data_IF_551617656289
#
_entry.id   IF_551617656289
#
_cell.length_a   1.000
_cell.length_b   1.000
_cell.length_c   1.000
_cell.angle_alpha   90.00
_cell.angle_beta   90.00
_cell.angle_gamma   90.00
#
_symmetry.space_group_name_H-M   'P 1'
#
loop_
_entity.id
_entity.type
_entity.pdbx_description
1 polymer ?
#
# COMPACT_ATOMS: atom_id res chain seq x y z
N UNK A 1 -15.91 3.35 -15.88
CA UNK A 1 -14.81 2.38 -16.00
C UNK A 1 -15.07 1.41 -14.47
N UNK A 2 -15.28 0.22 -14.82
CA UNK A 2 -15.98 -0.95 -13.95
C UNK A 2 -14.56 -1.82 -13.73
N UNK A 3 -14.89 -2.51 -11.92
CA UNK A 3 -13.48 -2.52 -11.05
C UNK A 3 -12.93 -3.59 -12.05
N UNK A 4 -13.52 -4.73 -12.90
CA UNK A 4 -12.67 -5.77 -13.35
C UNK A 4 -11.84 -5.25 -14.52
N UNK A 5 -12.12 -4.30 -15.25
CA UNK A 5 -10.85 -3.06 -15.77
C UNK A 5 -10.24 -2.91 -15.08
N UNK A 6 -10.36 -2.83 -14.21
CA UNK A 6 -9.06 -1.94 -13.19
C UNK A 6 -8.15 -3.13 -12.82
N UNK A 7 -8.85 -4.54 -12.31
CA UNK A 7 -8.00 -5.24 -12.05
C UNK A 7 -7.55 -6.54 -13.13
N UNK A 8 -7.48 -5.99 -14.28
CA UNK A 8 -7.10 -6.66 -15.32
C UNK A 8 -6.02 -5.13 -16.53
N UNK A 9 -6.08 -4.09 -15.54
CA UNK A 9 -5.15 -3.32 -16.44
C UNK A 9 -3.98 -3.69 -17.13
N UNK A 10 -4.16 -3.99 -18.25
CA UNK A 10 -2.77 -4.83 -18.98
C UNK A 10 -1.55 -3.83 -18.96
N UNK A 11 -1.55 -2.43 -18.67
CA UNK A 11 0.26 -1.84 -18.30
C UNK A 11 0.40 -2.25 -17.09
N UNK A 12 -0.22 -3.23 -16.45
CA UNK A 12 0.60 -3.86 -15.08
C UNK A 12 0.29 -4.98 -15.45
N UNK A 13 1.27 -6.09 -16.06
CA UNK A 13 0.73 -7.53 -16.25
C UNK A 13 1.63 -8.48 -15.19
N UNK A 14 0.60 -9.25 -15.06
CA UNK A 14 0.35 -9.55 -13.44
C UNK A 14 -0.15 -11.38 -13.66
N UNK A 15 -0.42 -12.18 -13.20
CA UNK A 15 -1.04 -13.75 -12.97
C UNK A 15 -1.69 -13.63 -11.34
N UNK A 16 -2.88 -14.14 -11.09
CA UNK A 16 -3.91 -14.65 -10.12
C UNK A 16 -3.67 -16.10 -9.95
N UNK A 17 -3.44 -15.86 -8.99
CA UNK A 17 -2.93 -17.69 -8.72
C UNK A 17 -1.63 -18.17 -9.44
N UNK A 18 -0.83 -19.09 -8.91
CA UNK A 18 -0.01 -20.02 -9.50
C UNK A 18 0.26 -20.37 -11.26
N UNK A 19 -1.07 -20.34 -11.36
CA UNK A 19 -1.40 -20.60 -13.13
C UNK A 19 -1.84 -20.00 -14.01
N UNK A 20 -2.24 -18.21 -13.07
CA UNK A 20 -2.89 -17.48 -13.55
C UNK A 20 -4.53 -17.86 -13.63
N UNK A 21 -5.41 -18.67 -13.19
CA UNK A 21 -6.82 -19.04 -13.48
C UNK A 21 -7.38 -18.84 -11.97
N UNK A 22 -6.44 -17.73 -10.89
CA UNK A 22 -6.69 -17.25 -9.84
C UNK A 22 -8.13 -16.30 -9.87
N UNK A 23 -8.64 -16.14 -8.83
CA UNK A 23 -9.87 -15.05 -8.66
C UNK A 23 -9.64 -13.88 -8.29
N UNK A 24 -9.57 -12.85 -9.39
CA UNK A 24 -9.42 -11.54 -9.28
C UNK A 24 -9.82 -10.79 -8.16
N UNK A 25 -8.53 -10.39 -7.07
CA UNK A 25 -8.55 -9.70 -6.51
C UNK A 25 -8.64 -10.64 -4.80
N UNK A 26 -9.04 -11.83 -4.42
CA UNK A 26 -9.06 -12.97 -3.83
C UNK A 26 -8.22 -14.02 -3.95
N UNK A 27 -7.44 -14.38 -5.17
CA UNK A 27 -6.06 -15.24 -5.25
C UNK A 27 -5.01 -14.71 -4.93
N UNK A 28 -3.66 -15.11 -4.68
CA UNK A 28 -2.43 -14.62 -4.52
C UNK A 28 -1.63 -14.01 -6.05
N UNK A 29 -1.71 -12.48 -5.59
CA UNK A 29 -1.18 -11.52 -6.91
C UNK A 29 0.34 -11.88 -7.41
N UNK A 30 0.67 -12.39 -8.80
CA UNK A 30 2.38 -12.31 -9.00
C UNK A 30 2.40 -11.33 -9.70
N UNK A 31 3.58 -10.20 -9.93
CA UNK A 31 4.07 -9.29 -10.49
C UNK A 31 4.57 -9.93 -11.86
N UNK A 32 4.56 -9.40 -13.13
CA UNK A 32 6.13 -10.01 -13.95
C UNK A 32 6.35 -8.42 -13.81
N UNK A 33 6.44 -7.56 -13.16
CA UNK A 33 7.32 -6.24 -13.51
C UNK A 33 8.98 -6.16 -12.10
N UNK A 34 10.06 -6.43 -13.28
CA UNK A 34 11.07 -6.56 -12.46
C UNK A 34 11.46 -5.65 -10.91
N UNK A 35 10.88 -4.58 -10.80
CA UNK A 35 10.62 -3.59 -9.80
C UNK A 35 10.16 -4.18 -8.39
N UNK A 36 9.15 -4.83 -8.70
CA UNK A 36 8.45 -5.33 -7.97
C UNK A 36 8.79 -6.71 -7.36
N UNK A 37 9.29 -7.02 -8.47
CA UNK A 37 10.13 -8.90 -7.66
C UNK A 37 11.54 -8.58 -6.88
N UNK A 38 11.64 -7.20 -7.89
CA UNK A 38 13.43 -7.13 -6.73
C UNK A 38 12.95 -7.12 -4.92
N UNK A 39 11.73 -6.58 -4.72
CA UNK A 39 11.14 -6.40 -3.68
C UNK A 39 10.77 -7.83 -3.13
N UNK A 40 9.64 -8.87 -3.72
CA UNK A 40 8.54 -10.04 -3.19
C UNK A 40 9.90 -11.05 -3.43
N UNK A 41 10.48 -10.78 -4.21
CA UNK A 41 11.83 -11.83 -4.71
C UNK A 41 10.70 -12.95 -5.70
N UNK A 42 9.65 -12.37 -6.43
CA UNK A 42 8.85 -13.67 -7.09
C UNK A 42 7.67 -13.84 -6.16
N UNK A 43 7.50 -13.73 -4.97
CA UNK A 43 7.12 -14.43 -4.35
C UNK A 43 5.39 -13.67 -4.25
N UNK A 44 4.05 -14.52 -3.79
CA UNK A 44 2.84 -13.85 -4.47
C UNK A 44 2.37 -13.25 -3.35
N UNK A 45 1.45 -12.08 -3.92
CA UNK A 45 1.03 -11.35 -2.50
C UNK A 45 -0.11 -11.83 -2.12
N UNK A 46 -0.97 -11.66 -1.15
CA UNK A 46 -1.92 -12.42 -0.75
C UNK A 46 -3.18 -11.56 -0.95
N UNK A 47 -3.86 -11.44 -1.46
CA UNK A 47 -5.17 -10.94 -1.59
C UNK A 47 -6.86 -11.36 -1.00
N UNK A 48 -7.78 -10.22 -0.22
CA UNK A 48 -8.73 -10.96 0.28
C UNK A 48 -9.51 -9.02 -0.07
N UNK A 49 -10.77 -9.74 -0.67
CA UNK A 49 -11.43 -8.51 -1.08
C UNK A 49 -10.88 -7.59 -1.67
N UNK A 50 -10.54 -7.93 -3.07
CA UNK A 50 -9.45 -6.71 -3.90
C UNK A 50 -8.23 -6.33 -3.07
N UNK A 51 -8.05 -6.17 -1.65
CA UNK A 51 -6.71 -5.96 -1.21
C UNK A 51 -5.69 -6.83 -0.35
N UNK A 52 -4.68 -6.39 -1.00
CA UNK A 52 -3.13 -6.42 -1.07
C UNK A 52 -3.32 -6.50 0.42
N UNK A 53 -2.43 -7.78 1.40
CA UNK A 53 -1.79 -7.81 2.38
C UNK A 53 0.04 -7.76 2.26
N UNK A 54 0.38 -6.48 2.44
CA UNK A 54 1.59 -6.42 2.43
C UNK A 54 2.16 -6.28 3.16
N UNK A 55 2.10 -7.02 4.61
CA UNK A 55 2.58 -7.46 5.82
C UNK A 55 4.01 -7.91 6.11
N UNK A 56 4.15 -8.67 4.97
CA UNK A 56 5.81 -9.54 4.58
C UNK A 56 6.54 -8.45 4.12
N UNK A 57 6.12 -7.11 3.43
CA UNK A 57 7.05 -6.38 2.47
C UNK A 57 6.88 -4.82 3.19
N UNK A 58 6.39 -4.78 4.46
CA UNK A 58 6.31 -3.48 5.37
C UNK A 58 7.68 -3.03 5.81
N UNK A 59 7.82 -2.48 5.80
CA UNK A 59 9.28 -1.53 6.52
C UNK A 59 9.84 -0.47 7.55
N UNK A 60 7.93 -0.77 8.57
CA UNK A 60 7.42 0.24 9.36
C UNK A 60 6.37 0.31 9.55
N UNK A 61 5.87 0.83 11.05
CA UNK A 61 4.36 0.92 10.94
C UNK A 61 4.03 2.62 11.51
N UNK A 62 2.66 3.11 11.29
CA UNK A 62 2.51 4.31 12.51
C UNK A 62 0.89 3.80 12.96
N UNK A 63 0.87 3.67 13.95
CA UNK A 63 -0.04 3.61 14.90
C UNK A 63 -0.86 5.00 15.50
N UNK A 64 -2.12 5.09 15.51
CA UNK A 64 -3.21 5.96 15.41
C UNK A 64 -3.93 5.42 16.17
N UNK A 65 -4.85 6.28 17.36
CA UNK A 65 -6.08 5.78 17.97
C UNK A 65 -6.87 5.75 17.11
N UNK A 66 -8.09 5.25 17.49
CA UNK A 66 -9.25 4.92 16.79
C UNK A 66 -9.78 6.33 16.56
N UNK A 67 -10.45 6.60 15.41
CA UNK A 67 -10.52 8.06 14.80
C UNK A 67 -10.30 9.15 14.56
N UNK A 68 -8.80 8.94 14.77
CA UNK A 68 -7.87 10.04 13.77
C UNK A 68 -7.81 10.02 12.79
N UNK A 69 -7.45 8.91 11.65
CA UNK A 69 -7.61 8.30 10.42
C UNK A 69 -9.15 8.09 10.01
N UNK A 70 -9.55 9.37 8.51
CA UNK A 70 -10.88 9.14 8.42
C UNK A 70 -11.11 8.73 7.41
N UNK A 71 -9.93 8.81 6.58
CA UNK A 71 -10.16 8.85 4.78
C UNK A 71 -10.30 10.03 3.81
N UNK A 72 -10.41 11.29 4.55
CA UNK A 72 -9.98 12.67 4.53
C UNK A 72 -8.54 12.97 3.42
N UNK A 73 -8.59 13.83 2.64
CA UNK A 73 -7.22 14.30 2.18
C UNK A 73 -6.41 14.93 3.91
N UNK A 74 -6.87 15.88 5.00
CA UNK A 74 -6.41 16.46 6.18
C UNK A 74 -5.60 15.56 6.57
N UNK A 75 -6.12 13.93 7.02
CA UNK A 75 -5.01 13.43 8.05
C UNK A 75 -3.61 12.65 7.20
N UNK A 76 -3.29 13.43 6.19
CA UNK A 76 -1.94 13.04 5.57
C UNK A 76 -0.78 13.39 6.32
N UNK A 77 -1.01 14.95 6.58
CA UNK A 77 -0.42 15.38 7.42
C UNK A 77 -0.46 14.89 8.68
N UNK A 78 -1.20 14.44 9.29
CA UNK A 78 -1.27 13.29 10.66
C UNK A 78 -0.44 12.59 10.26
N UNK A 79 -0.19 11.56 9.38
CA UNK A 79 1.00 10.59 9.02
C UNK A 79 1.93 11.44 8.92
N UNK A 80 2.51 12.48 8.50
CA UNK A 80 4.10 13.13 8.73
C UNK A 80 4.18 13.32 9.25
N UNK A 81 2.86 13.97 10.39
CA UNK A 81 3.79 14.65 11.61
C UNK A 81 3.91 13.48 12.61
N UNK A 82 3.46 12.33 13.01
CA UNK A 82 3.82 11.10 13.99
C UNK A 82 4.85 10.77 13.48
N UNK A 83 5.31 10.64 12.20
CA UNK A 83 7.24 10.25 11.58
C UNK A 83 7.87 11.40 11.66
N UNK A 84 7.58 12.72 12.08
CA UNK A 84 8.63 13.63 12.39
C UNK A 84 8.73 13.44 13.85
N UNK A 85 7.65 13.18 14.30
CA UNK A 85 7.96 13.19 16.09
C UNK A 85 8.52 12.12 16.41
N UNK A 86 8.73 10.74 15.99
CA UNK A 86 8.91 9.27 16.12
C UNK A 86 10.80 9.33 15.51
N UNK A 87 10.92 10.72 14.67
CA UNK A 87 11.99 10.49 14.32
C UNK A 87 13.31 11.94 14.38
N UNK A 88 12.39 12.23 15.52
CA UNK A 88 13.23 14.06 15.39
C UNK A 88 13.26 15.05 14.51
N UNK A 89 12.45 14.99 13.82
CA UNK A 89 12.34 15.86 12.73
C UNK A 89 12.30 17.01 12.72
N UNK A 90 12.31 18.20 12.15
CA UNK A 90 12.40 19.95 12.67
C UNK A 90 10.88 19.94 11.96
N UNK A 91 9.96 19.10 11.18
CA UNK A 91 8.68 19.70 10.48
C UNK A 91 8.13 18.49 9.73
N UNK A 92 6.78 18.68 9.12
CA UNK A 92 6.49 16.97 8.69
C UNK A 92 6.78 16.74 7.25
N UNK A 93 6.87 17.84 6.72
CA UNK A 93 7.41 18.43 4.91
C UNK A 93 9.10 17.31 5.08
N UNK A 94 9.48 17.59 5.95
CA UNK A 94 11.16 16.80 6.30
C UNK A 94 11.01 15.02 6.52
N UNK A 95 9.67 14.43 7.09
CA UNK A 95 9.32 13.67 7.16
C UNK A 95 9.13 12.95 5.95
N UNK A 96 8.16 13.50 5.14
CA UNK A 96 7.44 13.29 3.85
C UNK A 96 8.50 13.18 2.79
N UNK A 97 9.98 13.82 3.05
CA UNK A 97 11.11 13.84 1.70
C UNK A 97 11.85 12.76 2.40
N UNK A 98 12.40 11.95 4.02
CA UNK A 98 12.30 11.25 4.24
C UNK A 98 12.11 9.95 3.55
N UNK A 99 10.45 9.70 3.49
CA UNK A 99 10.34 8.62 3.19
C UNK A 99 10.11 8.56 1.46
N UNK A 100 10.24 9.97 1.17
CA UNK A 100 10.64 9.52 -0.50
C UNK A 100 11.89 8.92 -0.85
N UNK A 101 13.05 9.68 -0.15
CA UNK A 101 14.33 9.05 -0.26
C UNK A 101 14.54 7.60 -0.10
N UNK A 102 13.76 7.40 0.55
CA UNK A 102 13.57 6.33 0.96
C UNK A 102 12.85 5.21 0.27
N UNK A 103 11.97 5.65 -0.96
CA UNK A 103 11.57 5.18 -1.79
C UNK A 103 10.12 4.05 -1.01
N UNK A 104 9.47 5.15 0.24
CA UNK A 104 8.70 4.43 0.97
C UNK A 104 7.43 5.12 0.46
N UNK A 105 6.23 4.36 0.90
CA UNK A 105 4.95 5.07 0.48
C UNK A 105 4.08 4.83 1.91
N UNK A 106 3.23 5.80 2.78
CA UNK A 106 2.52 5.21 3.72
C UNK A 106 1.03 4.36 2.95
N UNK A 107 0.71 3.36 3.34
CA UNK A 107 -0.61 2.64 3.52
C UNK A 107 -1.52 2.21 4.21
N UNK A 108 -2.88 2.24 4.26
CA UNK A 108 -3.59 2.34 5.35
C UNK A 108 -3.36 0.70 5.10
N UNK A 109 -3.19 0.13 6.30
CA UNK A 109 -3.42 -1.49 6.94
C UNK A 109 -5.12 -1.34 7.17
N UNK A 110 -5.38 -0.99 7.77
CA UNK A 110 -6.82 -1.14 8.77
C UNK A 110 -7.05 0.60 8.84
N UNK A 111 -7.90 0.76 9.99
CA UNK A 111 -8.77 2.30 10.57
C UNK A 111 -7.43 2.96 10.97
N UNK A 112 -6.63 2.25 11.63
CA UNK A 112 -5.69 2.66 12.99
C UNK A 112 -4.17 2.41 12.45
N UNK A 113 -3.80 1.52 11.77
CA UNK A 113 -2.83 1.08 11.44
C UNK A 113 -2.03 1.88 9.87
N UNK A 114 -1.26 2.81 9.59
CA UNK A 114 -0.40 2.85 8.36
C UNK A 114 0.91 1.73 8.53
N UNK A 115 0.72 1.13 7.26
CA UNK A 115 2.42 0.51 6.55
C UNK A 115 2.99 1.49 6.17
N UNK A 116 4.56 1.25 6.27
CA UNK A 116 5.44 1.96 5.45
C UNK A 116 5.82 0.76 4.23
N UNK A 117 5.06 1.17 3.09
CA UNK A 117 5.77 -0.41 1.90
C UNK A 117 6.24 0.52 0.78
N UNK A 118 7.55 -0.52 0.12
CA UNK A 118 8.15 0.35 -0.95
C UNK A 118 7.21 0.83 -2.08
N UNK A 119 7.92 1.51 -2.72
CA UNK A 119 6.62 2.36 -3.93
C UNK A 119 6.89 2.32 -4.94
N UNK A 120 7.79 0.85 -5.34
CA UNK A 120 7.76 0.04 -6.60
C UNK A 120 6.81 -0.73 -6.22
N UNK A 121 6.75 -1.25 -4.96
CA UNK A 121 5.93 -2.68 -4.75
C UNK A 121 4.05 -1.51 -4.65
N UNK A 122 4.07 -0.44 -3.76
CA UNK A 122 2.69 -0.17 -3.75
C UNK A 122 2.15 0.77 -5.36
N UNK A 123 2.91 1.25 -5.41
CA UNK A 123 2.37 2.03 -6.97
C UNK A 123 1.92 1.23 -8.37
N UNK A 124 2.74 -0.43 -8.27
CA UNK A 124 2.33 -1.09 -9.48
C UNK A 124 1.42 -2.24 -8.82
N UNK A 125 0.81 -2.51 -7.89
CA UNK A 125 -0.19 -3.27 -7.83
C UNK A 125 -1.75 -2.82 -7.47
N UNK A 126 -2.36 -3.69 -8.45
CA UNK A 126 -4.00 -2.99 -8.06
C UNK A 126 -4.89 -3.43 -6.82
N UNK A 127 -4.97 -2.09 -6.20
CA UNK A 127 -5.55 -2.12 -5.31
C UNK A 127 -6.83 -1.19 -4.79
N UNK A 128 -7.87 -1.45 -3.89
CA UNK A 128 -8.57 -0.39 -2.84
C UNK A 128 -7.92 -0.36 -1.85
N UNK A 129 -7.60 1.33 -1.99
CA UNK A 129 -6.68 1.47 -0.91
C UNK A 129 -7.91 1.73 0.57
N UNK A 130 -7.53 1.31 1.68
CA UNK A 130 -8.73 1.25 2.75
C UNK A 130 -8.85 2.94 3.30
N UNK A 131 -8.32 3.87 2.67
CA UNK A 131 -9.09 5.09 2.51
C UNK A 131 -10.00 5.56 2.02
N UNK A 132 -10.11 4.68 0.75
CA UNK A 132 -11.73 4.02 0.44
C UNK A 132 -13.02 3.79 0.56
N UNK A 133 -12.89 2.89 1.82
CA UNK A 133 -13.63 2.67 2.73
C UNK A 133 -14.08 3.42 3.75
N UNK A 134 -13.34 4.33 4.55
CA UNK A 134 -13.49 5.28 5.31
C UNK A 134 -13.91 6.00 4.86
N UNK A 135 -14.05 7.04 3.76
CA UNK A 135 -14.76 7.78 3.63
C UNK A 135 -16.54 7.27 3.14
N UNK A 136 -16.99 6.12 3.61
CA UNK A 136 -18.19 5.49 3.49
C UNK A 136 -18.95 5.43 5.11
#
# INVERSE_FOLDING_TARGET
MGWAAYLSDPRRPRRWGTDGKGVLGESPWHSDIPAVNEITKGEPIPFSNRRPDFSQWSKGEVKFEPGELDGTRPYFKAIYEKIQEAKDLNRPNAAKLLLKDKGLTPHHHDKVTIQLIPTDLHSNIPHIGSASNMRK
#
